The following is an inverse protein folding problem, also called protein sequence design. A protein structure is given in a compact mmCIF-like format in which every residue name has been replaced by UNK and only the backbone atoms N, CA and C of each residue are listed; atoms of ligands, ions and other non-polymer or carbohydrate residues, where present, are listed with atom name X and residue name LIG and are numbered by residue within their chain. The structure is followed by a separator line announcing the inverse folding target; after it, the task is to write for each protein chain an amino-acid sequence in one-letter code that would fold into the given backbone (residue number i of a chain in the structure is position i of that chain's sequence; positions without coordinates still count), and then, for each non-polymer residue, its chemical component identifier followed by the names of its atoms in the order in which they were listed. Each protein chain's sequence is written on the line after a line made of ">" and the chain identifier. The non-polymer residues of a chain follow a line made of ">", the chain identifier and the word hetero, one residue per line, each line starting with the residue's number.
data_IF_599482058033
#
_entry.id   IF_599482058033
#
_cell.length_a   1.000
_cell.length_b   1.000
_cell.length_c   1.000
_cell.angle_alpha   90.00
_cell.angle_beta   90.00
_cell.angle_gamma   90.00
#
_symmetry.space_group_name_H-M   'P 1'
#
loop_
_entity.id
_entity.type
_entity.pdbx_description
1 polymer ?
#
# COMPACT_ATOMS: atom_id res chain seq x y z
N UNK A 1 13.64 24.40 -2.74
CA UNK A 1 14.12 23.05 -3.45
C UNK A 1 14.47 22.62 -1.92
N UNK A 2 13.03 21.20 -1.93
CA UNK A 2 12.91 20.37 -0.86
C UNK A 2 13.86 19.32 -0.47
N UNK A 3 14.51 19.37 0.44
CA UNK A 3 15.73 18.66 1.20
C UNK A 3 14.62 17.49 1.83
N UNK A 4 13.98 16.90 0.77
CA UNK A 4 13.06 15.67 1.53
C UNK A 4 14.51 14.46 2.47
N UNK A 5 14.55 14.13 3.35
CA UNK A 5 15.19 13.28 3.86
C UNK A 5 15.12 12.38 3.39
N UNK A 6 16.13 11.20 3.17
CA UNK A 6 15.80 9.79 2.64
C UNK A 6 15.37 9.02 3.47
N UNK A 7 14.46 8.69 3.34
CA UNK A 7 13.69 7.40 4.00
C UNK A 7 14.24 6.59 4.62
N UNK A 8 13.85 6.15 6.34
CA UNK A 8 14.68 5.31 6.85
C UNK A 8 14.25 3.97 6.35
N UNK A 9 14.50 2.60 6.43
CA UNK A 9 13.90 1.29 6.80
C UNK A 9 13.01 1.07 7.68
N UNK A 10 13.20 1.75 9.14
CA UNK A 10 12.02 1.28 9.73
C UNK A 10 10.67 2.30 9.21
N UNK A 11 10.93 3.49 8.67
CA UNK A 11 9.41 4.35 8.53
C UNK A 11 9.32 3.62 7.00
N UNK A 12 9.55 2.81 6.40
CA UNK A 12 9.28 1.98 4.88
C UNK A 12 8.83 1.07 5.47
N UNK A 13 9.45 0.07 6.38
CA UNK A 13 8.29 -1.09 7.28
C UNK A 13 6.89 -0.46 7.69
N UNK A 14 7.10 0.45 8.48
CA UNK A 14 6.18 0.77 9.09
C UNK A 14 5.48 1.27 8.24
N UNK A 15 4.99 1.92 7.80
CA UNK A 15 4.35 2.65 6.08
C UNK A 15 4.10 1.21 5.53
N UNK A 16 4.59 0.50 4.78
CA UNK A 16 4.04 -0.90 4.59
C UNK A 16 3.00 -1.62 5.61
N UNK A 17 3.00 -1.56 6.83
CA UNK A 17 2.66 -2.37 7.36
C UNK A 17 1.10 -1.27 7.91
N UNK A 18 1.00 -0.25 8.07
CA UNK A 18 -0.22 0.59 7.89
C UNK A 18 -0.80 0.03 6.79
N UNK A 19 -0.52 -0.10 5.48
CA UNK A 19 -1.01 -0.29 4.49
C UNK A 19 -1.52 -1.91 4.47
N UNK A 20 -0.51 -2.81 5.18
CA UNK A 20 -1.70 -4.18 5.21
C UNK A 20 -2.55 -4.28 6.54
N UNK A 21 -2.68 -3.41 7.34
CA UNK A 21 -3.96 -3.10 8.03
C UNK A 21 -5.16 -2.52 7.37
N UNK A 22 -4.90 -1.45 6.03
CA UNK A 22 -5.89 -1.50 5.29
C UNK A 22 -6.34 -1.88 4.86
N UNK A 23 -5.96 -3.07 4.30
CA UNK A 23 -6.42 -3.84 3.49
C UNK A 23 -6.84 -5.01 4.05
N UNK A 24 -6.34 -5.62 5.15
CA UNK A 24 -7.50 -6.60 6.13
C UNK A 24 -8.88 -5.83 6.60
N UNK A 25 -9.07 -5.24 6.37
CA UNK A 25 -10.17 -3.49 6.50
C UNK A 25 -11.27 -4.15 5.04
N UNK A 26 -10.17 -3.70 4.01
CA UNK A 26 -11.11 -4.11 2.66
C UNK A 26 -11.15 -5.63 2.50
N UNK A 27 -10.47 -7.03 2.86
CA UNK A 27 -11.17 -7.65 2.89
C UNK A 27 -11.92 -8.20 3.83
N UNK A 28 -11.87 -8.21 4.64
CA UNK A 28 -12.74 -8.07 5.57
C UNK A 28 -14.51 -7.44 5.09
N UNK A 29 -14.68 -6.19 4.38
CA UNK A 29 -15.95 -5.67 3.72
C UNK A 29 -15.59 -6.26 1.92
N UNK A 30 -15.12 -7.14 1.82
CA UNK A 30 -15.09 -7.28 0.32
C UNK A 30 -16.84 -8.03 0.28
N UNK A 31 -16.89 -7.31 -1.18
CA UNK A 31 -18.34 -7.07 -1.76
C UNK A 31 -19.24 -6.67 -1.25
N UNK A 32 -18.97 -5.44 0.01
CA UNK A 32 -19.73 -4.80 0.74
C UNK A 32 -19.69 -3.23 0.51
N UNK A 33 -19.21 -2.95 -0.16
CA UNK A 33 -19.23 -1.37 -0.59
C UNK A 33 -17.77 -0.77 0.06
N UNK A 34 -17.42 0.75 0.00
CA UNK A 34 -16.77 1.24 0.49
C UNK A 34 -17.38 2.50 1.43
N UNK A 35 -17.39 2.47 2.92
CA UNK A 35 -17.73 3.12 3.59
C UNK A 35 -16.55 4.38 3.52
N UNK A 36 -17.08 5.86 4.30
CA UNK A 36 -16.30 6.61 4.05
C UNK A 36 -14.89 6.49 4.96
N UNK A 37 -15.32 5.42 6.22
CA UNK A 37 -13.77 5.47 6.86
C UNK A 37 -12.68 4.35 6.11
N UNK A 38 -13.23 3.45 5.81
CA UNK A 38 -12.33 2.83 4.42
C UNK A 38 -11.74 3.23 3.53
N UNK A 39 -12.11 4.08 3.14
CA UNK A 39 -11.58 5.09 1.98
C UNK A 39 -10.52 6.07 2.80
N UNK A 40 -10.78 6.88 3.78
CA UNK A 40 -10.03 7.89 4.61
C UNK A 40 -8.97 6.47 4.97
N UNK A 41 -9.25 5.60 5.60
CA UNK A 41 -7.98 4.67 5.81
C UNK A 41 -6.83 4.15 5.03
N UNK A 42 -7.27 3.54 3.73
CA UNK A 42 -6.55 3.91 2.42
C UNK A 42 -5.87 5.09 1.35
N UNK A 43 -6.79 6.01 1.86
CA UNK A 43 -5.95 7.36 1.41
C UNK A 43 -4.89 7.65 2.00
N UNK A 44 -4.91 7.34 3.51
CA UNK A 44 -3.73 8.03 4.94
C UNK A 44 -3.37 7.24 4.59
N UNK A 45 -3.16 5.77 4.58
CA UNK A 45 -2.37 4.34 3.83
C UNK A 45 -1.23 4.60 2.99
N UNK A 46 -1.99 4.95 1.99
CA UNK A 46 -1.41 5.04 0.59
C UNK A 46 -0.54 6.52 0.26
N UNK A 47 -1.14 7.88 0.80
CA UNK A 47 -0.21 8.77 0.98
C UNK A 47 1.06 8.72 1.81
N UNK A 48 1.19 8.10 2.76
CA UNK A 48 1.91 7.64 3.77
C UNK A 48 2.87 7.16 2.52
N UNK A 49 2.80 5.81 2.17
CA UNK A 49 3.74 5.26 1.63
C UNK A 49 4.32 5.67 0.05
N UNK A 50 3.53 6.23 -0.82
CA UNK A 50 3.90 7.04 -1.28
C UNK A 50 5.26 8.56 -1.15
N UNK A 51 4.88 8.88 -0.33
CA UNK A 51 6.05 10.10 0.16
C UNK A 51 7.02 9.29 0.24
N UNK A 52 7.30 7.98 0.80
CA UNK A 52 8.48 7.08 1.24
C UNK A 52 9.07 6.97 0.35
N UNK A 53 8.32 5.94 -0.86
CA UNK A 53 8.67 5.82 -1.62
C UNK A 53 9.46 6.31 -3.18
N UNK A 54 8.86 7.56 -2.93
CA UNK A 54 9.09 8.37 -3.82
C UNK A 54 8.30 8.40 -5.59
N UNK A 55 8.13 9.39 -6.62
CA UNK A 55 7.58 8.96 -7.65
C UNK A 55 7.54 8.21 -8.42
N UNK A 56 8.73 7.32 -8.94
CA UNK A 56 8.86 6.20 -9.63
C UNK A 56 7.82 5.10 -9.06
N UNK A 57 7.79 4.97 -7.90
CA UNK A 57 6.82 3.84 -6.87
C UNK A 57 5.53 4.40 -7.24
N UNK A 58 5.06 5.51 -7.42
CA UNK A 58 3.68 5.72 -7.36
C UNK A 58 2.82 4.55 -7.64
N UNK A 59 2.65 4.25 -9.08
CA UNK A 59 1.81 3.58 -10.14
C UNK A 59 1.76 1.87 -9.03
N UNK A 60 2.40 1.22 -8.76
CA UNK A 60 2.58 0.21 -7.87
C UNK A 60 1.44 0.38 -6.67
N UNK A 61 1.30 1.66 -6.14
CA UNK A 61 0.58 2.09 -4.71
C UNK A 61 -0.66 2.38 -5.21
N UNK A 62 -0.88 2.68 -6.85
CA UNK A 62 -2.32 3.05 -7.22
C UNK A 62 -2.95 1.89 -7.80
N UNK A 63 -2.25 0.68 -8.25
CA UNK A 63 -2.61 -0.93 -8.36
C UNK A 63 -3.19 -1.26 -7.43
N UNK A 64 -2.31 -1.52 -6.35
CA UNK A 64 -3.18 -1.85 -4.87
C UNK A 64 -4.52 -0.97 -4.71
N UNK A 65 -4.24 0.22 -4.53
CA UNK A 65 -5.83 0.70 -4.02
C UNK A 65 -7.08 0.41 -5.63
N UNK A 66 -6.43 0.27 -6.56
CA UNK A 66 -7.31 -0.09 -7.65
C UNK A 66 -8.25 -1.52 -7.62
N UNK A 67 -7.00 -2.44 -7.17
CA UNK A 67 -7.45 -4.06 -6.60
C UNK A 67 -7.97 -3.68 -5.10
N UNK A 68 -7.97 -2.96 -4.26
CA UNK A 68 -8.46 -3.06 -3.51
C UNK A 68 -10.05 -2.34 -3.36
N UNK A 69 -10.61 -1.21 -4.31
CA UNK A 69 -11.53 -0.79 -4.61
C UNK A 69 -12.38 -1.39 -5.74
N UNK A 70 -11.83 -2.63 -6.40
CA UNK A 70 -12.64 -3.48 -7.01
C UNK A 70 -13.21 -4.96 -6.14
N UNK A 71 -12.25 -5.18 -4.71
CA UNK A 71 -13.06 -5.96 -4.06
C UNK A 71 -13.95 -5.62 -3.31
N UNK A 72 -14.11 -4.11 -2.86
CA UNK A 72 -15.36 -3.59 -2.41
C UNK A 72 -16.24 -3.69 -3.06
N UNK A 73 -16.20 -3.58 -4.37
CA UNK A 73 -17.33 -3.47 -5.04
C UNK A 73 -17.63 -4.79 -5.33
N UNK A 74 -17.56 -5.70 -5.82
CA UNK A 74 -17.60 -6.61 -6.87
C UNK A 74 -18.62 -7.56 -5.99
N UNK A 75 -19.85 -8.23 -7.44
CA UNK A 75 -20.71 -9.05 -6.42
C UNK A 75 -20.28 -10.11 -5.92
N UNK A 76 -19.23 -11.00 -6.83
CA UNK A 76 -18.32 -11.85 -5.91
C UNK A 76 -16.98 -11.27 -6.12
N UNK A 77 -16.18 -11.33 -5.22
CA UNK A 77 -14.98 -10.64 -4.75
C UNK A 77 -13.80 -11.76 -4.71
N UNK A 78 -14.07 -13.26 -4.99
CA UNK A 78 -12.81 -13.90 -5.44
C UNK A 78 -11.80 -13.73 -6.52
N UNK A 79 -12.49 -13.12 -7.58
CA UNK A 79 -11.14 -12.66 -8.18
C UNK A 79 -10.58 -11.62 -7.88
N UNK A 80 -11.10 -10.09 -7.57
CA UNK A 80 -10.56 -9.06 -7.16
C UNK A 80 -9.87 -9.73 -5.83
N UNK A 81 -10.12 -10.75 -5.00
CA UNK A 81 -8.84 -11.01 -4.08
C UNK A 81 -8.15 -11.34 -4.29
N UNK A 82 -7.90 -12.35 -5.30
CA UNK A 82 -6.81 -12.98 -6.01
C UNK A 82 -5.71 -11.40 -6.11
N UNK A 83 -5.86 -11.09 -7.23
CA UNK A 83 -5.65 -9.26 -7.60
C UNK A 83 -4.96 -8.96 -6.72
N UNK A 84 -5.76 -8.53 -5.65
CA UNK A 84 -4.91 -7.61 -4.15
C UNK A 84 -4.16 -8.42 -3.58
N UNK A 85 -4.18 -9.74 -4.22
CA UNK A 85 -2.98 -10.96 -2.94
C UNK A 85 -1.68 -10.60 -3.77
N UNK A 86 -1.86 -10.52 -4.78
CA UNK A 86 -0.84 -10.17 -6.27
C UNK A 86 0.08 -9.08 -5.83
N UNK A 87 -0.93 -7.84 -6.09
CA UNK A 87 -0.48 -6.79 -6.06
C UNK A 87 0.21 -6.66 -5.13
N UNK A 88 -0.62 -6.61 -3.67
CA UNK A 88 0.16 -6.43 -2.21
C UNK A 88 1.71 -7.09 -1.90
N UNK A 89 1.89 -8.16 -2.76
CA UNK A 89 2.90 -9.74 -2.38
C UNK A 89 4.09 -8.59 -3.33
N UNK A 90 3.80 -7.86 -4.88
CA UNK A 90 4.60 -6.92 -5.38
C UNK A 90 5.00 -5.81 -5.23
N UNK A 91 4.05 -5.13 -4.28
CA UNK A 91 4.46 -4.01 -3.43
C UNK A 91 5.39 -3.83 -2.35
N UNK A 92 5.33 -5.35 -1.39
CA UNK A 92 5.97 -5.70 0.00
C UNK A 92 7.15 -6.06 -0.75
N UNK A 93 7.64 -6.36 -1.92
CA UNK A 93 8.55 -7.02 -2.53
C UNK A 93 10.09 -5.64 -2.65
N UNK A 94 8.89 -4.54 -3.53
CA UNK A 94 9.53 -3.36 -3.29
C UNK A 94 9.63 -2.80 -2.59
N UNK A 95 9.07 -2.51 -1.22
CA UNK A 95 9.21 -1.96 -0.08
C UNK A 95 10.42 -2.80 0.52
N UNK A 96 10.51 -3.73 0.82
CA UNK A 96 11.57 -4.73 1.09
C UNK A 96 13.13 -4.66 0.65
N UNK A 97 13.52 -3.80 -0.62
CA UNK A 97 14.17 -3.87 -1.56
C UNK A 97 14.70 -2.31 -1.01
N UNK A 98 13.52 -1.14 -1.25
CA UNK A 98 14.12 0.19 -0.98
C UNK A 98 14.61 0.32 0.86
N UNK A 99 13.76 -0.37 1.80
CA UNK A 99 13.96 -0.37 2.49
C UNK A 99 16.02 -1.42 3.10
N UNK A 100 16.20 -2.94 2.44
CA UNK A 100 17.28 -3.00 2.43
C UNK A 100 18.53 -1.79 2.00
N UNK A 101 18.29 -0.90 0.72
CA UNK A 101 18.80 -0.10 0.10
C UNK A 101 19.26 0.83 1.62
N UNK A 102 17.86 1.17 1.93
CA UNK A 102 18.38 2.63 2.96
C UNK A 102 19.48 1.99 4.23
N UNK A 103 19.37 0.91 4.69
CA UNK A 103 20.43 0.44 5.67
C UNK A 103 21.65 0.37 5.62
N UNK A 104 21.59 -0.39 4.12
CA UNK A 104 23.16 -0.18 3.28
C UNK A 104 23.59 1.55 3.01
N UNK A 105 22.77 2.75 3.36
CA UNK A 105 23.43 3.63 3.18
C UNK A 105 23.76 4.70 4.13
N UNK A 106 22.92 3.91 5.38
CA UNK A 106 23.08 4.36 6.51
C UNK A 106 24.72 3.42 7.46
N UNK A 107 24.67 2.44 7.18
CA UNK A 107 25.82 1.88 7.56
C UNK A 107 27.08 2.19 6.97
#
# INVERSE_FOLDING_TARGET
>A
MNTSTPATADELLQALARLDAAMLLVVRRAGRGCGPDAERHLDGASRGLRILLGPDTGQMVNDVLDAARRVLTAADPAAPLLMLTMARQSLAAVVHRHAARATRKVA
#
